data_IF_637850405609
#
_entry.id   IF_637850405609
#
_cell.length_a   1.000
_cell.length_b   1.000
_cell.length_c   1.000
_cell.angle_alpha   90.00
_cell.angle_beta   90.00
_cell.angle_gamma   90.00
#
_symmetry.space_group_name_H-M   'P 1'
#
loop_
_entity.id
_entity.type
_entity.pdbx_description
1 polymer ?
#
# COMPACT_ATOMS: atom_id res chain seq x y z
N UNK A 1 12.71 0.67 -29.91
CA UNK A 1 13.62 0.55 -28.52
C UNK A 1 13.66 0.07 -27.40
N UNK A 2 14.21 -0.49 -26.96
CA UNK A 2 14.53 -1.21 -25.33
C UNK A 2 14.87 0.19 -24.49
N UNK A 3 13.94 -0.02 -23.69
CA UNK A 3 14.21 1.49 -22.37
C UNK A 3 14.34 0.18 -21.08
N UNK A 4 15.08 1.55 -20.11
CA UNK A 4 15.61 0.84 -19.29
C UNK A 4 14.17 0.85 -17.89
N UNK A 5 13.26 0.01 -18.34
CA UNK A 5 12.02 0.47 -17.37
C UNK A 5 12.13 -0.09 -16.47
N UNK A 6 11.31 0.54 -15.27
CA UNK A 6 11.14 0.33 -13.73
C UNK A 6 10.25 -0.68 -13.83
N UNK A 7 10.22 -1.70 -13.33
CA UNK A 7 9.33 -2.80 -13.25
C UNK A 7 9.18 -3.34 -11.59
N UNK A 8 8.47 -4.64 -11.41
CA UNK A 8 7.94 -5.32 -10.22
C UNK A 8 8.63 -3.80 -8.88
N UNK A 9 7.33 -3.13 -8.53
CA UNK A 9 7.64 -2.11 -7.98
C UNK A 9 7.15 -2.98 -6.64
N UNK A 10 7.72 -2.75 -5.27
CA UNK A 10 7.11 -3.18 -4.00
C UNK A 10 7.81 -2.03 -2.81
N UNK A 11 6.76 -2.00 -1.95
CA UNK A 11 6.66 -1.55 -0.61
C UNK A 11 6.81 -2.76 0.31
N UNK A 12 7.47 -2.61 1.26
CA UNK A 12 8.53 -3.31 2.17
C UNK A 12 7.97 -4.49 2.07
N UNK A 13 9.04 -4.92 0.46
CA UNK A 13 8.29 -6.32 -0.08
C UNK A 13 8.05 -6.51 -0.81
N UNK A 14 6.41 -5.90 -0.50
CA UNK A 14 5.01 -6.47 -0.96
C UNK A 14 4.59 -5.82 -2.33
N UNK A 15 3.80 -6.52 -3.35
CA UNK A 15 3.06 -5.48 -4.52
C UNK A 15 1.90 -4.93 -3.52
N UNK A 16 1.62 -3.56 -4.11
CA UNK A 16 0.34 -3.48 -3.66
C UNK A 16 0.03 -3.96 -2.18
N UNK A 17 0.38 -3.71 -1.19
CA UNK A 17 0.24 -4.23 0.02
C UNK A 17 -1.02 -3.09 0.77
N UNK A 18 -1.64 -3.87 1.52
CA UNK A 18 -2.79 -3.74 2.76
C UNK A 18 -2.51 -3.16 3.55
N UNK A 19 -2.40 -2.52 4.45
CA UNK A 19 -2.54 -1.94 6.13
C UNK A 19 -1.28 -2.10 6.63
N UNK A 20 0.06 -1.35 5.75
CA UNK A 20 1.25 -1.07 6.27
C UNK A 20 0.95 -0.42 7.35
N UNK A 21 1.99 -0.16 8.44
CA UNK A 21 1.83 0.50 9.91
C UNK A 21 3.14 0.65 9.96
N UNK A 22 4.33 0.58 9.07
CA UNK A 22 5.52 1.08 9.01
C UNK A 22 5.60 2.82 8.42
N UNK A 23 5.87 4.28 9.57
CA UNK A 23 5.71 5.46 9.13
C UNK A 23 6.45 5.69 7.81
N UNK A 24 7.96 4.79 7.44
CA UNK A 24 9.13 4.85 6.89
C UNK A 24 8.89 3.67 5.88
N UNK A 25 8.43 3.35 5.05
CA UNK A 25 8.36 1.85 3.95
C UNK A 25 9.21 2.61 3.18
N UNK A 26 10.09 0.70 2.83
CA UNK A 26 10.47 0.95 2.05
C UNK A 26 10.67 0.71 0.28
N UNK A 27 10.43 1.50 -1.06
CA UNK A 27 10.55 1.63 -1.81
C UNK A 27 11.20 0.95 -3.00
N UNK A 28 10.63 -0.01 -3.19
CA UNK A 28 12.14 -0.97 -4.31
C UNK A 28 11.42 -1.10 -5.73
N UNK A 29 12.35 -1.22 -7.09
CA UNK A 29 12.37 -1.73 -7.93
C UNK A 29 12.95 -2.54 -8.69
N UNK A 30 12.97 -3.53 -9.64
CA UNK A 30 13.76 -3.49 -10.61
C UNK A 30 14.04 -2.51 -11.98
N UNK A 31 15.04 -3.11 -12.55
CA UNK A 31 15.30 -2.66 -13.91
C UNK A 31 14.67 -3.76 -15.09
N UNK A 32 14.18 -3.73 -16.03
CA UNK A 32 13.78 -4.33 -17.05
C UNK A 32 15.01 -3.53 -18.23
N UNK A 33 15.75 -4.28 -18.58
CA UNK A 33 16.54 -3.76 -19.78
C UNK A 33 18.19 -4.67 -20.38
N UNK A 34 17.52 -5.02 -21.47
CA UNK A 34 18.50 -6.21 -21.98
C UNK A 34 19.70 -5.85 -22.36
N UNK A 35 19.89 -4.40 -22.68
CA UNK A 35 21.32 -3.59 -23.32
C UNK A 35 22.58 -4.43 -21.86
N UNK A 36 23.47 -4.71 -23.20
CA UNK A 36 24.90 -4.81 -22.40
C UNK A 36 25.19 -3.37 -21.59
N UNK A 37 25.72 -3.69 -20.14
CA UNK A 37 26.00 -2.27 -19.29
C UNK A 37 25.05 -1.40 -18.69
N UNK A 38 23.86 -2.13 -18.88
CA UNK A 38 22.26 -1.40 -18.58
C UNK A 38 22.43 -1.14 -17.45
N UNK A 39 21.65 0.09 -16.82
CA UNK A 39 22.17 0.77 -15.60
C UNK A 39 21.17 1.87 -15.15
N UNK A 40 20.88 2.44 -14.13
CA UNK A 40 20.20 3.79 -13.73
C UNK A 40 21.34 4.46 -12.99
N UNK A 41 21.24 5.97 -13.45
CA UNK A 41 21.77 6.76 -12.93
C UNK A 41 21.18 8.12 -12.39
N UNK A 42 20.08 7.64 -12.33
CA UNK A 42 18.79 8.70 -11.60
C UNK A 42 17.85 7.88 -11.14
N UNK A 43 17.15 8.14 -10.07
CA UNK A 43 15.96 8.66 -9.87
C UNK A 43 14.56 9.47 -9.49
N UNK A 44 13.91 9.40 -9.19
CA UNK A 44 12.69 10.11 -9.30
C UNK A 44 11.17 9.12 -8.66
N UNK A 45 10.97 9.32 -7.32
CA UNK A 45 9.89 8.66 -7.04
C UNK A 45 8.38 9.90 -6.37
N UNK A 46 7.63 9.44 -6.60
CA UNK A 46 5.86 9.91 -6.68
C UNK A 46 5.38 9.56 -6.00
N UNK A 47 4.77 9.84 -5.40
CA UNK A 47 3.73 9.42 -4.40
C UNK A 47 2.39 11.00 -4.07
N UNK A 48 1.16 9.61 -4.44
CA UNK A 48 0.14 10.58 -3.99
C UNK A 48 -1.19 10.16 -3.62
N UNK A 49 -2.21 10.69 -3.13
CA UNK A 49 -3.56 9.99 -2.83
C UNK A 49 -4.68 9.62 -4.11
N UNK A 50 -3.90 10.46 -5.05
CA UNK A 50 -5.03 10.22 -6.41
C UNK A 50 -3.80 9.44 -7.37
N UNK A 51 -4.50 8.52 -8.04
CA UNK A 51 -4.06 7.59 -9.29
C UNK A 51 -3.56 8.83 -10.28
N UNK A 52 -4.65 9.86 -10.72
CA UNK A 52 -4.54 10.54 -11.99
C UNK A 52 -3.48 11.45 -11.71
N UNK A 53 -3.26 11.98 -10.29
CA UNK A 53 -2.29 13.10 -10.31
C UNK A 53 -0.88 12.55 -10.04
N UNK A 54 -0.64 10.96 -9.49
CA UNK A 54 0.59 10.37 -9.76
C UNK A 54 0.97 10.22 -10.88
N UNK A 55 0.19 9.71 -12.01
CA UNK A 55 0.01 9.51 -13.36
C UNK A 55 0.67 10.88 -14.09
N UNK A 56 -0.28 12.04 -13.45
CA UNK A 56 0.87 13.42 -14.10
C UNK A 56 1.48 14.10 -13.31
N UNK A 57 2.54 13.23 -12.90
CA UNK A 57 3.42 13.64 -12.13
C UNK A 57 3.47 14.43 -11.05
N UNK A 58 2.18 14.83 -10.62
CA UNK A 58 2.15 15.62 -9.22
C UNK A 58 2.23 14.57 -8.34
N UNK A 59 3.31 14.44 -7.54
CA UNK A 59 3.41 13.74 -5.61
C UNK A 59 3.08 14.76 -4.91
N UNK A 60 1.95 15.04 -4.47
CA UNK A 60 1.71 15.87 -3.90
C UNK A 60 1.68 15.91 -2.26
N UNK A 61 2.00 14.45 -2.28
CA UNK A 61 2.35 13.59 -0.75
C UNK A 61 3.98 13.92 -0.61
N UNK A 62 4.35 12.90 -2.07
CA UNK A 62 5.46 13.53 -1.81
C UNK A 62 6.76 13.06 -3.27
N UNK A 63 7.38 14.23 -3.80
CA UNK A 63 7.85 13.79 -4.69
C UNK A 63 9.52 14.03 -4.78
N UNK A 64 10.78 12.82 -4.71
CA UNK A 64 12.10 12.68 -4.26
C UNK A 64 12.77 13.64 -5.11
N UNK A 65 12.07 14.55 -6.03
CA UNK A 65 12.57 15.11 -7.09
C UNK A 65 13.75 14.08 -7.66
N UNK A 66 14.57 14.90 -8.69
CA UNK A 66 15.49 13.82 -9.39
C UNK A 66 16.50 13.76 -8.56
N UNK A 67 16.84 12.23 -8.48
CA UNK A 67 18.22 12.09 -7.13
C UNK A 67 19.10 11.32 -8.00
N UNK A 68 20.48 11.73 -8.21
CA UNK A 68 21.48 11.08 -8.88
C UNK A 68 21.95 9.84 -8.14
N UNK A 69 21.50 8.93 -8.35
CA UNK A 69 21.79 7.53 -7.56
C UNK A 69 21.44 6.03 -8.46
N UNK A 70 22.06 5.13 -8.30
CA UNK A 70 21.81 4.01 -8.93
C UNK A 70 20.82 2.90 -7.95
N UNK A 71 20.70 3.66 -6.81
CA UNK A 71 19.44 2.70 -5.87
C UNK A 71 18.49 2.41 -6.29
N UNK A 72 17.96 1.44 -6.35
CA UNK A 72 16.62 0.29 -6.29
C UNK A 72 15.85 0.30 -4.79
N UNK A 73 16.25 0.71 -4.42
CA UNK A 73 15.74 0.46 -2.43
C UNK A 73 15.84 1.65 -1.78
N UNK A 74 14.60 2.53 -1.62
CA UNK A 74 14.64 4.11 -0.93
C UNK A 74 14.00 3.77 0.07
N UNK A 75 13.85 4.52 1.20
CA UNK A 75 12.99 4.42 2.62
C UNK A 75 12.48 5.89 1.91
N UNK A 76 11.03 5.78 2.36
CA UNK A 76 10.04 7.05 2.39
C UNK A 76 10.47 7.96 3.40
N UNK A 77 10.70 9.24 3.01
CA UNK A 77 10.97 10.28 4.22
C UNK A 77 9.67 10.02 5.08
N UNK A 78 10.24 10.32 6.47
CA UNK A 78 9.24 10.88 7.42
C UNK A 78 8.40 11.41 6.93
N UNK A 79 7.26 11.78 6.61
CA UNK A 79 6.05 12.21 5.84
C UNK A 79 4.53 12.16 5.93
N UNK A 80 4.42 12.06 7.84
CA UNK A 80 3.00 11.94 7.94
C UNK A 80 1.98 11.29 7.34
N UNK A 81 2.21 9.90 7.38
CA UNK A 81 1.30 9.05 6.64
C UNK A 81 0.20 8.93 7.19
N UNK A 82 -1.01 8.82 6.60
CA UNK A 82 -2.08 8.90 7.40
C UNK A 82 -2.76 7.22 7.55
N UNK A 83 -3.37 7.21 9.11
CA UNK A 83 -4.13 5.92 8.38
C UNK A 83 -4.98 5.84 7.73
N UNK A 84 -5.37 4.54 7.24
CA UNK A 84 -6.24 4.08 6.64
C UNK A 84 -5.97 4.39 5.48
N UNK A 85 -5.12 4.84 4.93
CA UNK A 85 -5.36 5.50 3.39
C UNK A 85 -4.51 5.53 2.45
N UNK A 86 -5.44 5.18 1.04
CA UNK A 86 -4.46 4.43 0.01
C UNK A 86 -3.57 5.54 -0.63
N UNK A 87 -2.19 5.06 -1.19
CA UNK A 87 -1.40 6.08 -1.74
C UNK A 87 -0.97 5.30 -3.12
N UNK A 88 -0.60 6.32 -4.24
CA UNK A 88 -0.07 5.50 -5.48
C UNK A 88 1.08 6.14 -5.51
N UNK A 89 1.82 5.52 -5.93
CA UNK A 89 2.98 5.24 -6.79
C UNK A 89 3.50 5.52 -7.61
N UNK A 90 4.40 5.59 -8.22
CA UNK A 90 5.42 5.11 -9.33
C UNK A 90 7.14 6.03 -8.99
N UNK A 91 7.81 5.18 -10.04
CA UNK A 91 9.29 5.77 -10.02
C UNK A 91 9.52 6.22 -11.81
N UNK A 92 10.19 6.91 -11.67
CA UNK A 92 10.71 7.52 -12.93
C UNK A 92 12.44 7.00 -12.63
N UNK A 93 13.16 6.45 -14.16
CA UNK A 93 14.50 6.42 -14.01
C UNK A 93 15.12 6.86 -14.96
N UNK A 94 16.64 7.16 -14.83
CA UNK A 94 16.99 7.94 -15.94
C UNK A 94 18.42 6.65 -16.25
N UNK A 95 18.72 6.28 -17.58
CA UNK A 95 19.75 5.47 -17.85
C UNK A 95 21.09 5.99 -17.99
N UNK A 96 22.18 5.06 -18.25
CA UNK A 96 23.45 5.14 -18.52
C UNK A 96 23.29 6.51 -19.92
N UNK A 97 22.47 6.53 -20.54
CA UNK A 97 22.49 7.12 -21.76
C UNK A 97 21.25 8.73 -21.65
N UNK A 98 20.83 8.64 -20.16
CA UNK A 98 20.54 10.01 -19.83
C UNK A 98 18.90 9.73 -20.13
N UNK A 99 18.24 8.58 -20.90
CA UNK A 99 16.74 8.39 -20.91
C UNK A 99 16.13 8.13 -20.33
N UNK A 100 14.72 9.06 -20.02
CA UNK A 100 13.86 8.76 -19.23
C UNK A 100 13.14 7.69 -19.38
N UNK A 101 12.21 6.72 -18.30
CA UNK A 101 11.67 5.86 -18.27
C UNK A 101 10.71 5.85 -17.07
N UNK A 102 10.07 5.08 -17.31
CA UNK A 102 8.40 5.47 -15.92
C UNK A 102 7.88 4.26 -15.65
N UNK A 103 7.57 3.79 -14.70
CA UNK A 103 7.08 2.40 -14.34
C UNK A 103 5.49 2.81 -14.28
N UNK A 104 4.97 1.65 -14.61
CA UNK A 104 3.14 1.43 -13.98
C UNK A 104 3.20 1.84 -13.02
N UNK A 105 1.51 2.07 -12.59
CA UNK A 105 1.50 2.92 -11.11
C UNK A 105 1.57 1.73 -10.31
N UNK A 106 1.87 1.85 -9.01
CA UNK A 106 1.53 0.73 -7.92
C UNK A 106 0.69 1.58 -6.98
N UNK A 107 0.35 1.12 -5.74
CA UNK A 107 0.30 1.16 -4.75
C UNK A 107 0.16 0.98 -3.34
N UNK A 108 -0.08 1.53 -2.21
CA UNK A 108 -0.14 0.95 -0.70
C UNK A 108 -1.07 1.40 0.00
N UNK A 109 -1.36 0.37 0.82
CA UNK A 109 -2.41 0.87 1.64
C UNK A 109 -1.99 0.78 3.45
N UNK A 110 -2.13 2.45 3.96
CA UNK A 110 -1.91 2.07 5.33
C UNK A 110 -2.95 1.82 6.30
N UNK A 111 -2.43 0.92 7.37
CA UNK A 111 -3.22 0.42 8.23
C UNK A 111 -3.25 1.28 9.23
N UNK A 112 -3.39 1.21 10.63
CA UNK A 112 -4.00 2.01 11.91
C UNK A 112 -2.75 3.14 12.18
N UNK A 113 -1.39 2.62 11.87
CA UNK A 113 -0.64 3.27 12.25
C UNK A 113 0.26 3.73 13.63
N UNK A 114 -1.07 3.49 14.85
CA UNK A 114 -1.11 3.33 15.74
C UNK A 114 -2.30 2.76 16.40
N UNK A 115 -1.96 2.61 18.21
CA UNK A 115 -3.24 1.64 18.93
C UNK A 115 -4.19 2.93 18.78
N UNK A 116 -4.26 4.37 18.88
CA UNK A 116 -4.60 5.30 19.26
C UNK A 116 -5.65 5.67 18.00
N UNK A 117 -5.51 5.32 17.08
CA UNK A 117 -6.40 5.20 15.43
C UNK A 117 -7.39 4.16 15.43
N UNK A 118 -7.59 2.99 16.47
CA UNK A 118 -8.48 2.25 16.91
C UNK A 118 -9.64 2.73 17.38
N UNK A 119 -10.79 2.64 16.78
CA UNK A 119 -12.39 3.07 17.10
C UNK A 119 -13.04 1.69 17.83
N UNK A 120 -12.63 0.36 17.63
CA UNK A 120 -13.04 -0.70 17.27
C UNK A 120 -13.18 -1.23 18.92
N UNK A 121 -14.51 -1.92 19.67
CA UNK A 121 -14.77 -2.21 21.02
C UNK A 121 -14.27 -3.89 20.47
N UNK A 122 -13.77 -4.62 21.61
CA UNK A 122 -13.99 -5.78 22.13
C UNK A 122 -16.02 -6.55 22.33
N UNK A 123 -16.28 -7.06 22.08
CA UNK A 123 -17.23 -8.16 22.00
C UNK A 123 -17.27 -9.13 22.41
N UNK A 124 -18.07 -10.00 23.11
CA UNK A 124 -18.08 -11.14 23.76
C UNK A 124 -19.40 -11.68 23.80
N UNK A 125 -20.13 -12.75 24.36
CA UNK A 125 -21.30 -13.46 24.20
C UNK A 125 -21.47 -13.33 25.57
N UNK A 126 -20.77 -12.73 26.71
CA UNK A 126 -21.59 -12.97 27.62
C UNK A 126 -21.46 -14.58 28.37
N UNK A 127 -21.04 -15.15 28.07
CA UNK A 127 -21.22 -16.77 28.39
C UNK A 127 -19.69 -17.30 28.85
N UNK A 128 -20.25 -18.11 29.73
CA UNK A 128 -19.19 -19.27 30.67
C UNK A 128 -17.83 -19.50 29.68
N UNK A 129 -16.43 -19.08 30.29
CA UNK A 129 -15.51 -19.29 29.54
C UNK A 129 -15.38 -20.55 28.95
N UNK A 130 -16.37 -21.92 29.93
CA UNK A 130 -16.07 -23.77 29.37
C UNK A 130 -16.86 -23.57 28.45
N UNK A 131 -17.64 -22.73 28.14
CA UNK A 131 -18.64 -23.00 26.56
C UNK A 131 -17.86 -22.77 25.84
N UNK A 132 -17.76 -23.52 24.60
CA UNK A 132 -16.58 -23.75 23.56
C UNK A 132 -17.39 -23.88 22.32
N UNK A 133 -18.38 -23.74 22.22
CA UNK A 133 -18.84 -23.19 20.54
C UNK A 133 -18.48 -21.51 19.94
N UNK A 134 -17.86 -21.74 18.88
CA UNK A 134 -17.63 -20.29 18.39
C UNK A 134 -18.94 -19.71 18.47
N UNK A 135 -18.83 -17.89 19.27
CA UNK A 135 -20.43 -17.33 19.25
C UNK A 135 -19.83 -16.63 17.65
N UNK A 136 -21.40 -16.50 17.02
CA UNK A 136 -22.09 -15.65 16.22
C UNK A 136 -22.24 -14.06 16.17
N UNK A 137 -21.53 -13.48 16.18
CA UNK A 137 -21.69 -12.06 15.99
C UNK A 137 -22.54 -11.35 14.78
N UNK A 138 -23.57 -11.16 14.68
CA UNK A 138 -24.61 -10.35 13.73
C UNK A 138 -24.41 -8.58 13.74
N UNK A 139 -23.81 -7.78 12.50
CA UNK A 139 -24.53 -6.61 12.81
C UNK A 139 -25.08 -6.37 11.39
N UNK A 140 -26.42 -5.89 11.23
CA UNK A 140 -26.54 -4.80 9.92
C UNK A 140 -26.85 -4.05 10.40
N UNK A 141 -26.40 -3.21 9.01
CA UNK A 141 -26.17 -1.54 9.12
C UNK A 141 -26.93 -1.33 7.19
N UNK A 142 -27.18 0.14 6.84
CA UNK A 142 -27.36 0.47 5.73
C UNK A 142 -26.48 1.49 5.26
N UNK A 143 -26.21 2.08 4.39
CA UNK A 143 -25.26 2.45 3.51
C UNK A 143 -26.32 3.82 3.00
N UNK A 144 -25.87 4.56 3.48
CA UNK A 144 -26.64 5.94 2.34
C UNK A 144 -26.25 6.69 1.20
N UNK A 145 -25.21 5.99 0.63
CA UNK A 145 -24.66 6.25 -0.56
C UNK A 145 -24.16 4.99 -0.96
N UNK A 146 -24.05 4.83 -2.66
CA UNK A 146 -23.66 3.95 -3.68
C UNK A 146 -22.04 3.34 -2.96
N UNK A 147 -21.40 2.97 -2.22
CA UNK A 147 -20.49 2.30 -1.55
C UNK A 147 -19.52 2.13 -2.96
N UNK A 148 -18.03 2.96 -3.05
CA UNK A 148 -17.19 2.49 -4.07
C UNK A 148 -16.15 1.69 -3.65
N UNK A 149 -15.58 1.80 -2.12
CA UNK A 149 -15.01 0.76 -2.26
C UNK A 149 -15.03 0.87 0.05
N UNK A 150 -14.87 -0.84 0.11
CA UNK A 150 -15.01 -0.64 1.82
C UNK A 150 -13.78 -1.68 2.72
N UNK A 151 -13.39 -1.12 3.69
CA UNK A 151 -12.49 -2.05 4.74
C UNK A 151 -13.19 -2.16 5.61
N UNK A 152 -12.63 -3.61 5.96
CA UNK A 152 -12.60 -4.17 7.65
C UNK A 152 -11.66 -4.57 8.04
N UNK A 153 -11.41 -3.34 9.44
CA UNK A 153 -10.80 -4.24 10.19
C UNK A 153 -10.88 -5.03 11.08
N UNK A 154 -10.41 -5.92 11.46
CA UNK A 154 -10.78 -7.25 12.48
C UNK A 154 -9.48 -7.57 13.42
N UNK A 155 -9.96 -7.46 14.76
CA UNK A 155 -8.50 -8.40 15.08
C UNK A 155 -9.59 -9.01 16.14
N UNK A 156 -8.99 -10.27 16.78
CA UNK A 156 -9.84 -11.50 17.67
C UNK A 156 -8.32 -11.78 18.70
N UNK A 157 -8.85 -12.51 19.58
CA UNK A 157 -8.27 -13.36 20.25
C UNK A 157 -8.39 -14.65 20.00
N UNK A 158 -8.11 -15.20 18.52
CA UNK A 158 -8.06 -16.33 18.54
C UNK A 158 -8.46 -16.69 17.07
N UNK A 159 -9.57 -17.71 16.78
CA UNK A 159 -9.66 -17.91 14.92
C UNK A 159 -10.63 -16.68 15.26
N UNK A 160 -11.30 -16.79 13.60
CA UNK A 160 -12.95 -16.02 13.05
C UNK A 160 -12.99 -16.52 11.40
N UNK A 161 -13.94 -16.09 11.33
CA UNK A 161 -14.03 -16.38 10.14
C UNK A 161 -15.05 -15.08 9.41
N UNK A 162 -14.69 -14.36 8.80
CA UNK A 162 -15.67 -13.13 8.06
C UNK A 162 -16.64 -13.01 7.02
N UNK A 163 -18.23 -12.79 7.25
CA UNK A 163 -18.95 -12.96 6.33
C UNK A 163 -19.53 -11.10 5.99
N UNK A 164 -19.60 -10.97 4.80
CA UNK A 164 -20.53 -10.26 4.16
C UNK A 164 -21.53 -10.24 3.10
N UNK A 165 -22.68 -10.33 3.52
CA UNK A 165 -24.11 -10.79 2.75
C UNK A 165 -23.90 -12.29 2.52
N UNK A 166 -23.54 -12.98 3.77
CA UNK A 166 -23.58 -14.49 2.94
C UNK A 166 -22.03 -14.68 2.43
N UNK A 167 -21.27 -14.22 1.85
CA UNK A 167 -19.79 -14.65 1.48
C UNK A 167 -19.03 -14.51 2.37
N UNK A 168 -18.07 -15.30 2.53
CA UNK A 168 -17.10 -15.54 3.57
C UNK A 168 -15.79 -14.31 2.82
N UNK A 169 -15.29 -13.68 3.50
CA UNK A 169 -14.16 -12.80 3.23
C UNK A 169 -12.85 -13.03 3.67
N UNK A 170 -11.82 -12.94 3.01
CA UNK A 170 -10.49 -13.67 3.13
C UNK A 170 -10.53 -14.89 3.48
N UNK A 171 -8.92 -15.74 3.50
CA UNK A 171 -8.65 -17.21 3.28
C UNK A 171 -8.89 -17.71 4.68
#
# INVERSE_FOLDING_TARGET
>A
QEECKPVNLHCDHLINPLGIDNANPRLSWMLDDARQGARQTAYQIIVSTDSLKANNENGEIWNSGKKESDQILVTYPEKNLQPFTKYYWKVNVWDKDGKKATSDINSFETGMMGMENWQGAWIGDNRDINYKPAPYFRKTFDTQKKVKSARAYITVAGLYELYINGEKIGN
#
